data_IF_092023223859
#
_entry.id   IF_092023223859
#
_cell.length_a   1.000
_cell.length_b   1.000
_cell.length_c   1.000
_cell.angle_alpha   90.00
_cell.angle_beta   90.00
_cell.angle_gamma   90.00
#
_symmetry.space_group_name_H-M   'P 1'
#
loop_
_entity.id
_entity.type
_entity.pdbx_description
1 polymer ?
#
# COMPACT_ATOMS: atom_id res chain seq x y z
N UNK A 1 -13.51 9.08 -36.78
CA UNK A 1 -12.87 8.49 -36.17
C UNK A 1 -11.08 7.91 -36.97
N UNK A 2 -10.21 7.56 -36.50
CA UNK A 2 -9.45 7.06 -36.85
C UNK A 2 -9.10 5.54 -37.16
N UNK A 3 -9.02 4.48 -38.26
CA UNK A 3 -8.80 2.93 -38.40
C UNK A 3 -7.67 2.70 -37.76
N UNK A 4 -7.72 1.72 -36.54
CA UNK A 4 -6.65 1.21 -35.73
C UNK A 4 -6.34 0.13 -36.48
N UNK A 5 -4.74 0.30 -36.77
CA UNK A 5 -4.52 -0.87 -37.47
C UNK A 5 -3.73 -1.47 -36.12
N UNK A 6 -3.43 -3.20 -36.36
CA UNK A 6 -2.84 -3.56 -35.37
C UNK A 6 -0.97 -3.44 -35.76
N UNK A 7 -0.55 -3.01 -34.69
CA UNK A 7 0.57 -1.93 -35.11
C UNK A 7 1.72 -3.21 -33.87
N UNK A 8 3.03 -3.14 -34.23
CA UNK A 8 4.21 -3.59 -33.49
C UNK A 8 4.59 -2.71 -32.30
N UNK A 9 4.76 -1.39 -32.75
CA UNK A 9 5.30 -0.25 -31.93
C UNK A 9 4.00 1.01 -31.89
N UNK A 10 4.41 1.73 -31.11
CA UNK A 10 3.40 2.52 -30.11
C UNK A 10 2.32 2.06 -29.08
N UNK A 11 1.44 2.79 -28.20
CA UNK A 11 1.12 2.81 -27.10
C UNK A 11 0.19 1.51 -27.33
N UNK A 12 -0.57 1.52 -28.35
CA UNK A 12 -1.10 -0.33 -28.53
C UNK A 12 -0.53 -0.83 -29.14
N UNK A 13 0.50 -1.20 -29.10
CA UNK A 13 1.42 -2.30 -29.51
C UNK A 13 0.85 -3.96 -29.52
N UNK A 14 1.01 -4.36 -30.25
CA UNK A 14 1.03 -5.50 -30.45
C UNK A 14 -0.47 -6.39 -30.88
N UNK A 15 -0.96 -7.74 -30.97
CA UNK A 15 -1.90 -8.29 -31.50
C UNK A 15 -2.82 -8.08 -30.67
N UNK A 16 -4.18 -7.50 -30.41
CA UNK A 16 -5.41 -7.19 -30.03
C UNK A 16 -5.44 -8.57 -29.15
N UNK A 17 -5.56 -9.23 -28.40
CA UNK A 17 -6.36 -10.50 -27.83
C UNK A 17 -7.11 -9.90 -26.46
N UNK A 18 -7.74 -10.58 -26.57
CA UNK A 18 -9.10 -10.88 -25.05
C UNK A 18 -7.87 -11.26 -24.16
N UNK A 19 -8.12 -9.99 -22.99
CA UNK A 19 -7.23 -10.26 -21.99
C UNK A 19 -7.54 -11.22 -21.04
N UNK A 20 -6.79 -12.20 -20.61
CA UNK A 20 -7.19 -13.20 -19.16
C UNK A 20 -7.77 -12.14 -18.27
N UNK A 21 -8.76 -12.18 -17.35
CA UNK A 21 -9.45 -10.72 -16.44
C UNK A 21 -8.37 -11.72 -14.89
N UNK A 22 -7.29 -11.51 -14.99
CA UNK A 22 -6.41 -11.94 -13.35
C UNK A 22 -7.67 -11.72 -12.53
N UNK A 23 -8.01 -13.08 -11.90
CA UNK A 23 -8.30 -13.39 -10.90
C UNK A 23 -10.57 -13.87 -11.25
N UNK A 24 -10.80 -13.76 -12.04
CA UNK A 24 -12.49 -14.50 -12.03
C UNK A 24 -12.89 -15.96 -12.07
N UNK A 25 -12.00 -16.52 -12.72
CA UNK A 25 -12.06 -17.90 -12.25
C UNK A 25 -11.35 -18.97 -11.42
N UNK A 26 -12.07 -19.75 -11.07
CA UNK A 26 -11.69 -20.61 -9.83
C UNK A 26 -9.97 -21.07 -10.01
N UNK A 27 -9.71 -21.16 -11.53
CA UNK A 27 -8.63 -21.35 -11.89
C UNK A 27 -7.52 -20.73 -11.91
N UNK A 28 -7.45 -19.71 -11.92
CA UNK A 28 -7.07 -18.16 -11.36
C UNK A 28 -6.78 -17.62 -10.06
N UNK A 29 -6.62 -18.99 -9.42
CA UNK A 29 -6.28 -18.25 -7.63
C UNK A 29 -5.32 -16.69 -7.59
N UNK A 30 -5.64 -15.82 -6.97
CA UNK A 30 -4.80 -14.72 -6.91
C UNK A 30 -3.43 -15.71 -6.17
N UNK A 31 -2.53 -14.84 -6.98
CA UNK A 31 -0.96 -15.84 -6.51
C UNK A 31 -0.49 -15.71 -5.27
N UNK A 32 -0.34 -16.23 -4.41
CA UNK A 32 0.10 -16.26 -2.71
C UNK A 32 1.33 -14.95 -2.70
N UNK A 33 2.05 -15.00 -3.67
CA UNK A 33 2.95 -13.34 -3.80
C UNK A 33 2.01 -11.91 -3.80
N UNK A 34 0.94 -12.45 -4.15
CA UNK A 34 -0.06 -10.83 -4.16
C UNK A 34 -0.62 -10.59 -2.42
N UNK A 35 -0.77 -11.81 -1.77
CA UNK A 35 -1.24 -11.90 -0.39
C UNK A 35 -0.55 -11.48 0.82
N UNK A 36 0.82 -11.04 0.22
CA UNK A 36 1.73 -10.95 1.02
C UNK A 36 1.59 -9.22 1.34
N UNK A 37 1.33 -9.19 2.86
CA UNK A 37 1.39 -7.62 3.12
C UNK A 37 0.25 -7.81 3.67
N UNK A 38 -1.80 -8.24 3.19
CA UNK A 38 -2.59 -8.31 3.72
C UNK A 38 -2.61 -8.31 5.02
N UNK A 39 -3.35 -7.44 5.45
CA UNK A 39 -3.87 -7.81 6.91
C UNK A 39 -4.80 -8.22 7.24
N UNK A 40 -4.74 -9.72 7.76
CA UNK A 40 -5.69 -10.59 8.61
C UNK A 40 -6.35 -10.04 9.86
N UNK A 41 -7.64 -10.32 9.99
CA UNK A 41 -8.15 -10.48 11.50
C UNK A 41 -7.28 -10.69 12.37
N UNK A 42 -6.91 -11.46 12.33
CA UNK A 42 -5.81 -12.55 13.29
C UNK A 42 -4.28 -11.59 13.64
N UNK A 43 -3.99 -11.06 12.42
CA UNK A 43 -2.67 -10.36 12.42
C UNK A 43 -3.11 -8.94 13.21
N UNK A 44 -4.48 -8.46 12.99
CA UNK A 44 -4.86 -6.79 13.24
C UNK A 44 -5.33 -7.52 15.07
N UNK A 45 -5.43 -7.73 15.03
CA UNK A 45 -5.95 -8.21 17.24
C UNK A 45 -4.77 -8.37 17.43
N UNK A 46 -3.60 -9.27 16.79
CA UNK A 46 -2.71 -9.29 17.75
C UNK A 46 -1.80 -7.65 17.98
N UNK A 47 -1.85 -7.38 17.00
CA UNK A 47 -0.79 -6.08 16.84
C UNK A 47 -1.60 -5.12 17.51
N UNK A 48 -2.84 -4.61 17.85
CA UNK A 48 -3.95 -4.13 18.81
C UNK A 48 -3.43 -4.31 20.51
N UNK A 49 -3.40 -5.47 20.55
CA UNK A 49 -3.12 -6.30 21.88
C UNK A 49 -1.47 -5.89 21.89
N UNK A 50 -0.50 -5.42 20.91
CA UNK A 50 0.45 -5.14 21.79
C UNK A 50 0.95 -3.72 21.43
N UNK A 51 0.13 -3.43 20.74
CA UNK A 51 0.46 -1.88 20.55
C UNK A 51 -0.29 -1.53 22.36
N UNK A 52 -1.26 -1.88 22.90
CA UNK A 52 -1.65 -1.81 24.20
C UNK A 52 -0.85 -1.83 25.69
N UNK A 53 0.00 -3.42 25.13
CA UNK A 53 0.91 -3.15 26.27
C UNK A 53 2.57 -2.59 25.99
N UNK A 54 2.82 -2.57 25.15
CA UNK A 54 4.10 -2.16 24.45
C UNK A 54 3.52 -0.41 25.04
N UNK A 55 2.48 0.21 24.36
CA UNK A 55 2.38 0.87 24.33
C UNK A 55 3.37 2.15 23.08
N UNK A 56 3.65 3.45 23.46
CA UNK A 56 4.63 4.46 22.04
C UNK A 56 5.90 4.45 22.60
N UNK A 57 6.30 4.38 21.42
CA UNK A 57 7.69 4.85 21.50
C UNK A 57 7.98 6.12 21.62
N UNK A 58 9.51 6.77 22.04
CA UNK A 58 9.37 8.22 22.17
C UNK A 58 9.80 9.23 21.21
N UNK A 59 9.96 8.26 19.89
CA UNK A 59 9.40 9.27 18.88
C UNK A 59 8.26 9.41 18.51
N UNK A 60 7.26 8.22 18.41
CA UNK A 60 6.09 8.49 18.51
C UNK A 60 4.75 9.58 19.96
N UNK A 61 5.26 9.36 20.59
CA UNK A 61 5.28 10.38 21.47
C UNK A 61 5.46 11.95 21.34
N UNK A 62 6.70 11.93 20.85
CA UNK A 62 6.83 13.37 20.45
C UNK A 62 6.27 13.41 19.17
N UNK A 63 5.58 12.70 18.42
CA UNK A 63 4.96 13.24 16.78
C UNK A 63 3.26 13.68 17.36
N UNK A 64 3.02 12.76 18.07
CA UNK A 64 1.67 13.22 19.37
C UNK A 64 1.57 14.17 19.35
N UNK A 65 2.52 14.70 20.23
CA UNK A 65 2.51 15.99 21.14
C UNK A 65 2.69 16.88 19.84
N UNK A 66 3.54 16.69 18.73
CA UNK A 66 3.42 17.98 17.46
C UNK A 66 2.14 18.26 16.88
N UNK A 67 1.08 16.67 16.91
CA UNK A 67 -0.09 17.23 16.18
C UNK A 67 -1.25 17.41 17.46
N UNK A 68 -0.93 17.36 18.19
CA UNK A 68 -1.84 17.89 19.46
C UNK A 68 -1.84 19.47 19.09
N UNK A 69 -0.66 19.79 19.31
CA UNK A 69 -0.55 21.40 18.92
C UNK A 69 -0.69 21.92 17.69
N UNK A 70 -1.18 21.01 16.59
CA UNK A 70 -1.49 21.36 15.57
C UNK A 70 -0.35 21.94 14.53
N UNK A 71 0.74 21.62 14.56
CA UNK A 71 2.00 21.43 13.94
C UNK A 71 2.27 20.30 13.18
N UNK A 72 1.61 20.34 11.92
CA UNK A 72 1.57 19.07 11.55
C UNK A 72 2.78 19.12 10.28
N UNK A 73 3.33 20.35 9.64
CA UNK A 73 4.25 20.64 9.05
C UNK A 73 5.70 19.89 9.97
N UNK A 74 5.59 20.46 11.06
CA UNK A 74 6.92 20.04 11.86
C UNK A 74 6.65 18.76 12.65
N UNK A 75 5.86 18.33 12.48
CA UNK A 75 5.49 16.86 12.96
C UNK A 75 5.84 15.74 11.82
N UNK A 76 5.61 16.31 10.19
CA UNK A 76 5.92 15.87 9.16
C UNK A 76 7.55 15.86 8.62
N UNK A 77 8.03 17.09 9.20
CA UNK A 77 9.54 17.06 9.22
C UNK A 77 10.24 16.34 10.34
N UNK A 78 9.21 16.18 11.42
CA UNK A 78 10.01 14.90 12.48
C UNK A 78 10.15 13.76 11.70
N UNK A 79 8.95 13.31 11.62
CA UNK A 79 8.92 11.71 11.05
C UNK A 79 9.82 11.26 10.05
N UNK A 80 10.16 12.43 8.95
CA UNK A 80 10.86 12.24 7.46
C UNK A 80 12.09 12.17 7.91
N UNK A 81 12.63 13.12 9.03
CA UNK A 81 14.08 12.86 9.39
C UNK A 81 14.27 11.49 10.44
N UNK A 82 13.70 10.58 11.26
CA UNK A 82 13.87 10.14 11.93
C UNK A 82 13.12 8.54 11.15
N UNK A 83 12.48 8.35 10.52
CA UNK A 83 12.03 7.32 9.84
C UNK A 83 12.25 7.63 8.52
N UNK A 84 12.47 6.63 7.51
CA UNK A 84 12.93 6.77 5.53
C UNK A 84 11.29 6.24 5.30
N UNK A 85 10.66 6.85 4.04
CA UNK A 85 9.64 7.17 3.81
C UNK A 85 8.24 5.86 4.02
N UNK A 86 7.61 6.31 5.00
CA UNK A 86 6.63 5.53 4.55
C UNK A 86 5.81 6.17 3.53
#
# INVERSE_FOLDING_TARGET
MTVRYEIAVGLQKGHKTTKIPMGKTKAEKIRPSRLKGVQTKHTKFVRDLIREVVGHAPYEKRAMELLKVSKDKRALKFLKRNTHPC
#
